data_IF_547346179739
#
_entry.id   IF_547346179739
#
_cell.length_a   1.000
_cell.length_b   1.000
_cell.length_c   1.000
_cell.angle_alpha   90.00
_cell.angle_beta   90.00
_cell.angle_gamma   90.00
#
_symmetry.space_group_name_H-M   'P 1'
#
loop_
_entity.id
_entity.type
_entity.pdbx_description
1 polymer ?
#
# COMPACT_ATOMS: atom_id res chain seq x y z
N UNK A 1 20.50 5.66 2.36
CA UNK A 1 19.08 5.03 2.12
C UNK A 1 18.62 4.08 1.46
N UNK A 2 18.26 3.17 2.00
CA UNK A 2 17.93 1.86 1.18
C UNK A 2 16.53 2.08 0.87
N UNK A 3 16.57 1.68 -0.97
CA UNK A 3 15.16 1.47 -1.29
C UNK A 3 14.76 -0.02 -1.27
N UNK A 4 13.32 0.19 -0.55
CA UNK A 4 13.14 -1.36 0.13
C UNK A 4 11.56 -0.81 0.51
N UNK A 5 11.05 -2.13 0.29
CA UNK A 5 9.42 -2.42 0.48
C UNK A 5 9.13 -3.69 1.96
N UNK A 6 8.96 -2.88 3.05
CA UNK A 6 8.33 -3.65 3.81
C UNK A 6 7.23 -4.08 4.82
N UNK A 7 6.60 -5.37 5.15
CA UNK A 7 5.36 -5.32 5.20
C UNK A 7 5.11 -5.94 6.87
N UNK A 8 4.31 -6.00 6.98
CA UNK A 8 3.69 -6.82 8.25
C UNK A 8 2.12 -6.86 8.01
N UNK A 9 1.40 -8.47 8.19
CA UNK A 9 0.32 -8.99 8.26
C UNK A 9 -0.12 -9.30 9.45
N UNK A 10 -0.96 -8.12 10.06
CA UNK A 10 -1.50 -8.58 11.60
C UNK A 10 -2.63 -9.15 11.80
N UNK A 11 -2.79 -10.56 11.83
CA UNK A 11 -3.85 -11.87 11.44
C UNK A 11 -5.18 -11.17 12.74
N UNK A 12 -4.51 -10.64 13.46
CA UNK A 12 -5.62 -10.06 15.01
C UNK A 12 -6.48 -9.18 14.75
N UNK A 13 -5.45 -8.27 13.75
CA UNK A 13 -6.06 -7.24 13.48
C UNK A 13 -6.52 -7.26 11.37
N UNK A 14 -7.47 -7.50 10.98
CA UNK A 14 -7.52 -7.67 9.74
C UNK A 14 -7.01 -6.31 8.87
N UNK A 15 -5.97 -6.61 8.56
CA UNK A 15 -5.02 -5.25 7.99
C UNK A 15 -3.76 -5.64 7.84
N UNK A 16 -3.05 -5.72 6.70
CA UNK A 16 -1.87 -5.58 6.34
C UNK A 16 -0.85 -4.08 6.21
N UNK A 17 -0.07 -4.06 7.08
CA UNK A 17 0.91 -2.86 6.74
C UNK A 17 1.58 -2.52 6.34
N UNK A 18 2.31 -1.68 4.63
CA UNK A 18 2.95 -1.41 3.93
C UNK A 18 3.82 -0.58 4.32
N UNK A 19 5.41 -0.25 4.56
CA UNK A 19 6.13 0.54 4.64
C UNK A 19 7.20 0.72 3.42
N UNK A 20 6.84 1.88 2.66
CA UNK A 20 7.84 1.91 1.51
C UNK A 20 8.79 3.18 2.23
N UNK A 21 10.22 2.72 1.67
CA UNK A 21 11.36 3.46 2.16
C UNK A 21 12.33 3.81 0.94
N UNK A 22 13.10 5.29 0.64
CA UNK A 22 13.57 5.47 -0.13
C UNK A 22 13.01 5.40 -1.89
N UNK A 23 13.73 5.85 -3.33
CA UNK A 23 13.09 5.68 -4.38
C UNK A 23 12.98 4.56 -4.89
N UNK A 24 11.91 3.97 -5.13
CA UNK A 24 11.15 3.16 -6.15
C UNK A 24 11.65 2.87 -7.33
N UNK A 25 11.56 1.90 -7.60
CA UNK A 25 12.27 1.62 -8.94
C UNK A 25 10.54 0.69 -9.52
N UNK A 26 10.05 0.56 -10.60
CA UNK A 26 9.03 0.42 -11.19
C UNK A 26 9.26 -1.55 -10.98
N UNK A 27 10.04 -1.69 -10.70
CA UNK A 27 10.16 -3.85 -10.72
C UNK A 27 9.75 -3.92 -9.44
N UNK A 28 10.24 -3.04 -7.74
CA UNK A 28 9.68 -3.09 -6.98
C UNK A 28 8.32 -3.76 -6.55
N UNK A 29 7.22 -2.31 -6.91
CA UNK A 29 6.20 -3.08 -6.34
C UNK A 29 5.72 -4.24 -7.00
N UNK A 30 5.81 -4.61 -8.36
CA UNK A 30 5.60 -6.18 -8.82
C UNK A 30 6.42 -7.02 -8.00
N UNK A 31 7.61 -7.27 -7.78
CA UNK A 31 8.15 -8.01 -6.92
C UNK A 31 7.89 -7.98 -5.42
N UNK A 32 7.00 -7.58 -5.36
CA UNK A 32 6.44 -7.29 -3.93
C UNK A 32 4.83 -7.71 -3.72
N UNK A 33 4.85 -7.80 -4.55
CA UNK A 33 3.14 -8.19 -4.76
C UNK A 33 3.58 -9.42 -5.33
N UNK A 34 4.12 -9.89 -5.89
CA UNK A 34 4.71 -11.39 -5.84
C UNK A 34 5.21 -12.15 -4.54
N UNK A 35 5.69 -11.27 -3.95
CA UNK A 35 6.37 -12.26 -2.38
C UNK A 35 5.15 -12.00 -1.43
N UNK A 36 4.37 -10.75 -1.32
CA UNK A 36 3.27 -10.63 -0.42
C UNK A 36 1.99 -12.00 -0.38
N UNK A 37 1.74 -11.93 -2.07
CA UNK A 37 0.91 -13.23 -2.62
C UNK A 37 1.15 -14.32 -2.11
N UNK A 38 2.78 -14.31 -1.81
CA UNK A 38 3.29 -16.18 -1.58
C UNK A 38 3.37 -16.13 0.09
N UNK A 39 3.13 -15.44 0.58
CA UNK A 39 2.97 -15.13 2.41
C UNK A 39 1.88 -16.14 2.55
N UNK A 40 1.84 -17.09 3.59
CA UNK A 40 0.61 -17.73 3.63
C UNK A 40 0.02 -17.40 4.52
N UNK A 41 0.51 -16.26 5.17
CA UNK A 41 -1.25 -15.55 6.46
C UNK A 41 -1.50 -14.26 5.56
N UNK A 42 -1.11 -14.18 4.02
CA UNK A 42 -1.34 -13.65 3.26
C UNK A 42 -3.15 -13.83 2.57
N UNK A 43 -4.03 -12.90 3.08
CA UNK A 43 -5.30 -12.55 2.21
C UNK A 43 -5.98 -12.06 1.64
N UNK A 44 -6.14 -11.58 0.61
CA UNK A 44 -6.34 -10.38 -0.44
C UNK A 44 -7.97 -9.98 -0.16
N UNK A 45 -8.29 -10.43 0.70
CA UNK A 45 -9.78 -9.68 1.39
C UNK A 45 -9.72 -8.66 2.58
N UNK A 46 -8.15 -8.96 3.10
CA UNK A 46 -7.88 -8.07 3.99
C UNK A 46 -7.29 -6.63 3.53
N UNK A 47 -7.49 -5.67 4.58
CA UNK A 47 -7.39 -4.15 3.91
C UNK A 47 -5.92 -3.68 4.26
N UNK A 48 -5.50 -2.59 3.59
CA UNK A 48 -4.01 -2.43 3.69
C UNK A 48 -4.14 -1.27 3.62
N UNK A 49 -2.77 -0.77 4.38
CA UNK A 49 -1.92 0.34 4.60
C UNK A 49 -1.07 0.79 3.99
N UNK A 50 -0.24 1.09 3.20
CA UNK A 50 0.78 1.85 2.70
C UNK A 50 0.91 3.23 3.32
N UNK A 51 2.40 3.17 3.69
CA UNK A 51 3.04 4.62 4.30
C UNK A 51 4.11 4.64 3.12
N UNK A 52 3.92 5.77 2.60
CA UNK A 52 4.97 6.27 1.37
C UNK A 52 5.74 7.41 2.46
N UNK A 53 5.97 8.06 3.50
CA UNK A 53 6.06 8.84 3.75
C UNK A 53 7.59 9.23 4.16
N UNK A 54 8.04 8.26 4.11
CA UNK A 54 9.63 7.86 3.71
C UNK A 54 9.92 7.54 2.36
N UNK A 55 9.59 7.61 1.51
CA UNK A 55 9.45 6.93 -0.12
C UNK A 55 9.14 7.97 -1.13
N UNK A 56 9.75 7.71 -2.35
CA UNK A 56 8.88 8.50 -3.12
C UNK A 56 8.93 7.41 -4.73
N UNK A 57 8.00 8.00 -5.30
CA UNK A 57 7.17 7.17 -6.37
C UNK A 57 7.70 8.03 -7.71
N UNK A 58 9.01 7.83 -8.49
CA UNK A 58 9.72 8.64 -9.44
C UNK A 58 8.94 8.23 -10.73
N UNK A 59 7.58 7.14 -10.88
CA UNK A 59 7.16 6.70 -11.91
C UNK A 59 6.75 7.99 -13.20
N UNK A 60 7.01 7.66 -14.38
CA UNK A 60 6.08 8.54 -15.40
C UNK A 60 4.89 8.00 -15.75
N UNK A 61 4.04 8.68 -16.28
CA UNK A 61 2.86 8.00 -16.87
C UNK A 61 2.48 6.81 -17.46
N UNK A 62 3.94 6.42 -18.54
CA UNK A 62 3.79 5.25 -18.85
C UNK A 62 4.18 4.05 -17.79
N UNK A 63 4.70 4.27 -16.83
CA UNK A 63 5.30 3.58 -16.05
C UNK A 63 4.13 3.56 -14.79
N UNK A 64 3.46 4.02 -14.59
CA UNK A 64 1.66 4.11 -14.01
C UNK A 64 0.70 3.23 -14.60
N UNK A 65 0.79 3.51 -15.92
CA UNK A 65 -0.04 2.64 -17.00
C UNK A 65 0.32 1.16 -16.89
N UNK A 66 1.28 1.02 -17.13
CA UNK A 66 2.24 -0.25 -16.93
C UNK A 66 2.37 -1.28 -15.46
N UNK A 67 2.10 -0.55 -14.45
CA UNK A 67 1.98 -0.81 -13.33
C UNK A 67 0.60 -1.18 -12.78
N UNK A 68 -0.24 -0.32 -13.35
CA UNK A 68 -2.11 -0.71 -13.46
C UNK A 68 -2.14 -1.60 -14.49
N UNK A 69 -1.50 -1.84 -15.19
CA UNK A 69 -2.08 -3.48 -16.57
C UNK A 69 -1.29 -4.36 -15.29
N UNK A 70 -0.43 -4.19 -15.36
CA UNK A 70 0.26 -5.36 -14.38
C UNK A 70 -0.95 -5.84 -13.35
N UNK A 71 -1.53 -4.95 -12.57
CA UNK A 71 -1.94 -5.33 -11.15
C UNK A 71 -3.67 -5.74 -12.24
N UNK A 72 -3.76 -4.97 -12.71
CA UNK A 72 -5.16 -5.48 -13.60
C UNK A 72 -5.14 -7.32 -13.68
N UNK A 73 -3.84 -7.81 -14.48
CA UNK A 73 -3.84 -8.53 -15.40
C UNK A 73 -3.48 -10.03 -14.21
N UNK A 74 -3.32 -9.64 -12.94
CA UNK A 74 -3.07 -10.52 -11.76
C UNK A 74 -4.14 -10.84 -10.50
N UNK A 75 -5.67 -10.82 -10.74
CA UNK A 75 -6.59 -10.94 -10.39
C UNK A 75 -6.41 -11.49 -8.78
N UNK A 76 -5.25 -11.88 -8.07
CA UNK A 76 -4.91 -13.06 -7.27
C UNK A 76 -4.74 -11.30 -6.29
N UNK A 77 -3.94 -10.50 -6.83
CA UNK A 77 -3.58 -9.45 -6.09
C UNK A 77 -4.76 -8.73 -5.78
N UNK A 78 -5.92 -8.61 -5.81
CA UNK A 78 -6.80 -7.78 -5.97
C UNK A 78 -8.32 -8.93 -5.16
N UNK A 79 -8.34 -8.62 -3.72
CA UNK A 79 -9.74 -9.44 -3.16
C UNK A 79 -10.34 -7.73 -3.23
N UNK A 80 -12.12 -7.89 -2.35
CA UNK A 80 -12.51 -6.93 -2.09
C UNK A 80 -12.74 -6.26 -0.90
N UNK A 81 -11.28 -5.21 -0.93
CA UNK A 81 -10.68 -4.76 0.18
C UNK A 81 -10.37 -2.96 -0.01
N UNK A 82 -9.95 -2.75 1.08
CA UNK A 82 -9.69 -0.83 1.05
C UNK A 82 -8.11 -0.74 1.13
N UNK A 83 -7.70 -0.56 0.36
CA UNK A 83 -6.11 0.42 0.17
C UNK A 83 -5.53 1.53 0.26
N UNK A 84 -5.22 1.93 1.32
CA UNK A 84 -5.48 3.16 1.95
C UNK A 84 -3.39 3.69 1.57
N UNK A 85 -3.36 4.83 0.80
CA UNK A 85 -1.39 5.01 0.92
C UNK A 85 -1.87 6.36 1.58
N UNK A 86 -0.78 6.62 2.61
CA UNK A 86 -0.20 7.70 3.34
C UNK A 86 1.07 8.35 2.49
N UNK A 87 0.70 9.70 2.27
CA UNK A 87 1.73 10.59 1.55
C UNK A 87 2.11 11.57 2.11
N UNK A 88 2.79 12.61 1.91
CA UNK A 88 3.38 13.24 2.33
C UNK A 88 3.51 14.59 0.93
N UNK A 89 3.38 13.95 -0.12
CA UNK A 89 3.90 14.88 -1.25
C UNK A 89 2.59 15.22 -1.79
N UNK A 90 1.89 16.60 -2.24
CA UNK A 90 0.95 16.87 -3.28
C UNK A 90 1.15 15.75 -4.86
N UNK A 91 2.40 15.62 -5.00
CA UNK A 91 2.70 14.83 -6.09
C UNK A 91 2.66 13.50 -6.29
N UNK A 92 2.80 12.88 -5.29
CA UNK A 92 2.72 11.28 -5.06
C UNK A 92 0.78 10.93 -4.92
N UNK A 93 0.38 12.27 -4.21
CA UNK A 93 -0.99 11.82 -4.80
C UNK A 93 -1.46 12.12 -5.58
N UNK A 94 -1.18 12.61 -6.64
CA UNK A 94 -1.18 12.84 -8.19
C UNK A 94 -1.29 11.42 -8.67
N UNK A 95 0.00 10.96 -8.71
CA UNK A 95 0.31 9.83 -9.17
C UNK A 95 -0.64 8.49 -9.02
N UNK A 96 -0.96 8.45 -7.63
CA UNK A 96 -1.54 7.10 -7.36
C UNK A 96 -3.18 8.16 -7.35
N UNK A 97 -3.43 8.68 -7.54
CA UNK A 97 -4.50 9.03 -7.91
C UNK A 97 -5.14 8.80 -9.52
N UNK A 98 -3.90 8.81 -10.08
CA UNK A 98 -4.04 8.37 -11.46
C UNK A 98 -3.85 6.91 -11.77
N UNK A 99 -3.23 5.95 -11.23
CA UNK A 99 -3.29 4.15 -10.49
C UNK A 99 -4.75 4.33 -10.39
N UNK A 100 -5.03 4.94 -8.99
CA UNK A 100 -6.43 3.95 -8.44
C UNK A 100 -7.30 4.58 -10.10
N UNK A 101 -7.50 5.18 -10.86
CA UNK A 101 -8.43 5.65 -11.96
C UNK A 101 -8.52 4.78 -13.08
N UNK A 102 -7.21 4.26 -13.02
CA UNK A 102 -6.50 3.32 -14.16
C UNK A 102 -6.92 1.36 -13.43
N UNK A 103 -6.84 1.41 -12.07
CA UNK A 103 -7.25 0.60 -11.39
C UNK A 103 -8.66 -0.03 -11.20
N UNK A 104 -9.79 1.28 -11.13
CA UNK A 104 -11.07 1.39 -10.96
C UNK A 104 -12.06 -0.02 -11.04
N UNK A 105 -11.95 -0.47 -12.07
CA UNK A 105 -12.73 -1.80 -12.36
C UNK A 105 -12.81 -3.05 -11.53
N UNK A 106 -11.08 -3.32 -10.65
CA UNK A 106 -11.30 -4.00 -9.82
C UNK A 106 -11.91 -4.19 -8.85
N UNK A 107 -11.71 -5.46 -7.99
CA UNK A 107 -13.18 -5.07 -6.11
C UNK A 107 -12.02 -4.13 -5.32
N UNK A 108 -11.26 -3.71 -5.45
CA UNK A 108 -10.01 -3.11 -4.73
C UNK A 108 -10.34 -1.40 -4.07
N UNK A 109 -10.76 -0.62 -3.39
CA UNK A 109 -11.20 0.83 -2.78
C UNK A 109 -9.52 1.48 -2.69
N UNK A 110 -9.66 2.09 -3.72
CA UNK A 110 -8.09 2.88 -2.85
C UNK A 110 -8.92 3.98 -2.05
N UNK A 111 -7.85 4.43 -1.41
CA UNK A 111 -7.70 5.98 -1.08
C UNK A 111 -6.32 6.47 -1.11
N UNK A 112 -6.68 7.75 -1.05
CA UNK A 112 -4.77 8.49 -0.87
C UNK A 112 -4.95 9.39 0.46
N UNK A 113 -4.49 9.17 1.54
CA UNK A 113 -4.54 10.12 2.93
C UNK A 113 -3.17 10.63 3.36
N UNK A 114 -3.14 11.85 4.38
CA UNK A 114 -1.95 12.19 4.80
C UNK A 114 -1.34 11.65 6.11
N UNK A 115 -2.01 10.76 6.52
CA UNK A 115 -2.10 10.17 8.48
C UNK A 115 -2.88 9.15 8.24
N UNK A 116 -1.64 8.60 9.26
CA UNK A 116 -1.87 7.05 9.75
C UNK A 116 -3.82 6.97 10.45
N UNK A 117 -3.90 8.04 11.07
CA UNK A 117 -5.46 8.37 11.37
C UNK A 117 -6.54 8.11 10.81
N UNK A 118 -6.22 9.03 9.23
CA UNK A 118 -7.32 8.95 8.31
C UNK A 118 -6.98 7.61 7.49
N UNK A 119 -6.11 7.10 7.66
CA UNK A 119 -6.10 5.57 6.71
C UNK A 119 -6.82 4.99 7.78
N UNK A 120 -6.99 5.00 9.40
CA UNK A 120 -7.93 3.57 9.73
C UNK A 120 -9.07 4.47 9.48
N UNK A 121 -9.68 5.40 9.64
CA UNK A 121 -10.77 5.58 9.50
C UNK A 121 -11.63 5.41 7.94
N UNK A 122 -10.88 5.48 6.97
CA UNK A 122 -11.43 5.02 5.68
C UNK A 122 -11.34 2.89 5.77
N UNK A 123 -10.32 2.64 6.28
CA UNK A 123 -10.16 1.00 6.08
C UNK A 123 -11.56 0.34 7.09
N UNK A 124 -11.98 1.56 8.24
CA UNK A 124 -12.46 0.82 8.78
C UNK A 124 -12.41 0.51 9.99
N UNK A 125 -10.82 -0.08 10.79
CA UNK A 125 -10.19 -0.69 11.79
C UNK A 125 -10.51 0.33 12.94
N UNK A 126 -10.82 0.08 13.97
CA UNK A 126 -11.31 0.74 15.44
C UNK A 126 -9.95 1.76 15.47
N UNK A 127 -10.12 2.82 16.02
CA UNK A 127 -9.10 3.77 16.33
C UNK A 127 -8.26 3.39 17.55
N UNK A 128 -9.01 2.66 18.43
CA UNK A 128 -7.93 1.90 19.52
C UNK A 128 -6.93 1.35 19.25
N UNK A 129 -6.56 0.85 18.21
CA UNK A 129 -5.70 0.34 17.38
C UNK A 129 -4.68 0.78 16.95
N UNK A 130 -4.92 2.13 17.18
CA UNK A 130 -4.41 3.51 16.72
C UNK A 130 -2.56 3.20 17.02
N UNK A 131 -2.33 2.91 18.11
CA UNK A 131 -0.96 2.66 18.96
C UNK A 131 -0.30 1.55 18.66
N UNK A 132 -1.16 0.58 18.53
CA UNK A 132 -0.49 -0.66 17.99
C UNK A 132 0.18 -0.89 16.34
N UNK A 133 -0.94 0.27 15.32
CA UNK A 133 0.00 -0.10 13.89
C UNK A 133 1.29 0.60 14.40
N UNK A 134 0.97 2.01 14.92
CA UNK A 134 1.79 3.09 14.85
C UNK A 134 2.97 2.44 15.43
N UNK A 135 3.21 1.61 16.40
CA UNK A 135 4.33 0.81 16.90
C UNK A 135 4.96 0.10 15.82
N UNK A 136 4.02 -1.03 15.27
CA UNK A 136 4.56 -1.71 14.19
C UNK A 136 5.08 -0.87 12.98
N UNK A 137 5.01 0.50 12.34
CA UNK A 137 5.16 0.98 11.75
C UNK A 137 6.65 1.41 11.60
N UNK A 138 6.90 1.82 13.24
CA UNK A 138 8.04 2.26 13.80
C UNK A 138 8.98 0.99 13.69
N UNK A 139 8.46 -0.14 13.90
CA UNK A 139 9.68 -1.52 13.69
C UNK A 139 10.18 -1.49 12.34
N UNK A 140 8.92 -1.18 11.50
CA UNK A 140 9.26 -1.44 10.15
C UNK A 140 10.40 -0.33 9.50
N UNK A 141 10.33 0.90 10.04
CA UNK A 141 11.64 2.05 9.68
C UNK A 141 13.11 1.30 10.50
N UNK A 142 13.15 0.58 11.74
CA UNK A 142 14.10 0.52 12.41
C UNK A 142 15.00 -1.15 12.11
N UNK A 143 14.69 -2.08 11.60
CA UNK A 143 14.61 -2.86 10.77
C UNK A 143 15.95 -2.97 10.02
#
# INVERSE_FOLDING_TARGET
>A
MSNQIRYRILVDIPITLIRVEGILSIEMPKRFLDQICADPDFNPEVNMIYDFTSGEIPFNRSEIEDLSKFFVSHPEYSGNRREVYVVNSPQELAKLSIFSMQTRELPVKFNVVTSIREALGFTGIDPMYFSVINKVFTELQSS
#
